data_IF_683090109263
#
_entry.id   IF_683090109263
#
_cell.length_a   1.000
_cell.length_b   1.000
_cell.length_c   1.000
_cell.angle_alpha   90.00
_cell.angle_beta   90.00
_cell.angle_gamma   90.00
#
_symmetry.space_group_name_H-M   'P 1'
#
loop_
_entity.id
_entity.type
_entity.pdbx_description
1 polymer ?
#
# COMPACT_ATOMS: atom_id res chain seq x y z
N UNK A 1 25.10 -6.43 42.32
CA UNK A 1 25.00 -6.46 43.05
C UNK A 1 23.47 -6.49 43.43
N UNK A 2 22.72 -7.39 43.39
CA UNK A 2 22.16 -7.98 44.49
C UNK A 2 22.07 -7.39 45.92
N UNK A 3 20.71 -7.38 46.31
CA UNK A 3 20.25 -8.73 47.65
C UNK A 3 18.42 -8.84 47.13
N UNK A 4 18.25 -9.66 46.70
CA UNK A 4 16.89 -10.48 46.51
C UNK A 4 17.03 -10.67 48.42
N UNK A 5 15.16 -11.07 48.47
CA UNK A 5 14.87 -11.66 49.91
C UNK A 5 13.90 -12.92 49.56
N UNK A 6 14.16 -13.88 49.86
CA UNK A 6 13.25 -14.71 50.11
C UNK A 6 11.83 -14.87 50.23
N UNK A 7 11.29 -15.87 49.90
CA UNK A 7 10.26 -16.60 49.84
C UNK A 7 10.27 -17.45 52.16
N UNK A 8 9.26 -16.94 52.77
CA UNK A 8 9.11 -18.49 53.62
C UNK A 8 7.60 -19.21 54.13
N UNK A 9 7.50 -20.46 53.94
CA UNK A 9 6.02 -21.02 53.93
C UNK A 9 5.96 -21.97 55.13
N UNK A 10 5.24 -21.83 56.03
CA UNK A 10 5.00 -22.58 56.44
C UNK A 10 3.03 -23.19 56.26
N UNK A 11 3.36 -25.00 56.04
CA UNK A 11 2.15 -26.37 56.56
C UNK A 11 0.83 -26.12 56.87
N UNK A 12 0.59 -26.76 55.72
CA UNK A 12 -0.47 -27.85 55.65
C UNK A 12 -1.93 -28.37 57.06
N UNK A 13 -2.88 -27.68 56.27
CA UNK A 13 -3.71 -29.13 56.85
C UNK A 13 -4.41 -29.80 55.85
N UNK A 14 -4.48 -30.99 55.73
CA UNK A 14 -5.35 -32.13 55.27
C UNK A 14 -6.69 -32.21 55.71
N UNK A 15 -7.91 -32.21 54.54
CA UNK A 15 -9.45 -32.30 54.73
C UNK A 15 -9.03 -33.58 53.20
N UNK A 16 -9.07 -34.79 53.78
CA UNK A 16 -10.17 -35.88 53.21
C UNK A 16 -11.44 -35.88 53.39
N UNK A 17 -12.06 -36.03 52.08
CA UNK A 17 -13.36 -36.57 52.55
C UNK A 17 -13.59 -37.44 50.75
N UNK A 18 -13.67 -39.07 51.37
CA UNK A 18 -14.04 -40.25 50.93
C UNK A 18 -15.04 -39.82 49.56
N UNK A 19 -14.44 -40.52 48.84
CA UNK A 19 -15.56 -41.34 47.79
C UNK A 19 -16.44 -40.60 47.14
N UNK A 20 -15.88 -41.41 45.46
CA UNK A 20 -16.69 -41.05 44.10
C UNK A 20 -16.23 -41.23 43.27
N UNK A 21 -16.05 -42.54 42.41
CA UNK A 21 -15.56 -42.75 41.68
C UNK A 21 -15.80 -41.51 40.72
N UNK A 22 -14.95 -41.41 39.81
CA UNK A 22 -14.89 -40.66 37.90
C UNK A 22 -14.76 -41.09 37.07
N UNK A 23 -15.20 -41.69 36.09
CA UNK A 23 -14.97 -41.60 34.34
C UNK A 23 -15.37 -40.73 33.69
N UNK A 24 -14.13 -40.27 33.66
CA UNK A 24 -13.78 -38.81 32.93
C UNK A 24 -13.17 -39.30 31.87
N UNK A 25 -14.13 -39.02 30.64
CA UNK A 25 -12.84 -38.75 29.38
C UNK A 25 -12.88 -37.01 29.29
N UNK A 26 -11.43 -36.92 29.05
CA UNK A 26 -10.62 -35.54 28.78
C UNK A 26 -11.24 -35.19 27.87
N UNK A 27 -11.15 -33.31 27.82
CA UNK A 27 -11.14 -32.64 26.76
C UNK A 27 -10.36 -31.65 27.37
N UNK A 28 -9.03 -31.35 27.18
CA UNK A 28 -8.82 -30.12 27.66
C UNK A 28 -8.87 -28.84 26.97
N UNK A 29 -8.95 -27.95 28.00
CA UNK A 29 -8.00 -26.11 27.94
C UNK A 29 -8.52 -25.75 26.48
N UNK A 30 -9.01 -24.86 26.27
CA UNK A 30 -8.38 -23.02 27.15
C UNK A 30 -9.52 -22.47 26.91
N UNK A 31 -9.88 -21.55 27.89
CA UNK A 31 -10.59 -20.08 27.83
C UNK A 31 -9.63 -19.08 27.74
N UNK A 32 -9.73 -17.56 28.15
CA UNK A 32 -10.97 -16.82 28.37
C UNK A 32 -11.39 -15.36 27.15
N UNK A 33 -12.12 -14.61 27.36
CA UNK A 33 -12.55 -13.51 27.16
C UNK A 33 -12.38 -12.24 26.41
N UNK A 34 -12.92 -12.33 25.64
CA UNK A 34 -13.23 -11.01 25.05
C UNK A 34 -14.27 -10.24 24.70
N UNK A 35 -15.83 -10.95 25.53
CA UNK A 35 -17.07 -10.21 25.44
C UNK A 35 -17.16 -9.79 27.01
N UNK A 36 -17.39 -8.97 27.36
CA UNK A 36 -18.30 -8.36 28.74
C UNK A 36 -16.83 -7.23 28.81
N UNK A 37 -17.61 -5.81 28.36
CA UNK A 37 -16.86 -4.78 29.03
C UNK A 37 -16.32 -3.84 28.66
N UNK A 38 -16.65 -3.18 27.51
CA UNK A 38 -16.51 -1.91 27.12
C UNK A 38 -17.69 -1.02 27.05
N UNK A 39 -18.69 -1.09 27.50
CA UNK A 39 -19.98 0.16 27.24
C UNK A 39 -19.97 0.75 28.58
N UNK A 40 -18.62 1.17 28.63
CA UNK A 40 -18.64 2.27 29.89
C UNK A 40 -17.03 2.76 29.92
N UNK A 41 -17.88 4.05 28.57
CA UNK A 41 -16.66 5.04 28.57
C UNK A 41 -17.37 6.12 27.18
N UNK A 42 -18.36 6.68 27.41
CA UNK A 42 -19.11 7.59 27.51
C UNK A 42 -20.50 8.31 28.24
N UNK A 43 -19.96 8.56 28.85
CA UNK A 43 -20.85 10.10 29.59
C UNK A 43 -20.39 11.04 31.14
N UNK A 44 -19.62 11.80 30.67
CA UNK A 44 -19.73 12.50 31.26
C UNK A 44 -19.68 13.64 30.69
N UNK A 45 -20.24 14.84 30.38
CA UNK A 45 -21.11 15.92 30.93
C UNK A 45 -22.50 16.32 30.39
N UNK A 46 -23.29 16.43 30.73
CA UNK A 46 -24.27 17.20 30.96
C UNK A 46 -25.69 17.37 32.04
N UNK A 47 -25.84 18.15 32.91
CA UNK A 47 -26.34 18.70 33.73
C UNK A 47 -27.53 18.49 33.70
N UNK A 48 -28.38 17.80 34.35
CA UNK A 48 -29.98 17.92 35.13
C UNK A 48 -30.96 16.60 34.47
N UNK A 49 -31.34 15.78 35.14
CA UNK A 49 -32.23 14.98 35.62
C UNK A 49 -32.16 13.81 36.57
N UNK A 50 -33.11 14.02 37.40
CA UNK A 50 -32.84 12.84 38.62
C UNK A 50 -33.78 11.25 37.77
N UNK A 51 -33.46 10.58 38.92
CA UNK A 51 -33.48 8.84 38.12
C UNK A 51 -34.83 8.49 39.43
N UNK A 52 -35.90 8.18 38.54
CA UNK A 52 -36.72 7.41 39.40
C UNK A 52 -36.92 6.13 39.60
N UNK A 53 -37.32 5.42 40.86
CA UNK A 53 -37.38 4.14 41.68
C UNK A 53 -37.59 2.84 41.20
N UNK A 54 -36.99 1.72 41.38
CA UNK A 54 -37.24 0.62 41.32
C UNK A 54 -38.26 -0.15 42.15
N UNK A 55 -39.36 -0.60 41.43
CA UNK A 55 -40.42 -1.49 42.43
C UNK A 55 -40.11 -2.96 41.81
N UNK A 56 -39.85 -3.48 42.94
CA UNK A 56 -39.88 -4.82 43.70
C UNK A 56 -41.18 -5.37 43.81
N UNK A 57 -41.54 -6.37 42.68
CA UNK A 57 -42.95 -7.08 42.79
C UNK A 57 -42.53 -9.05 42.87
N UNK A 58 -43.34 -9.22 44.25
CA UNK A 58 -42.95 -10.81 44.21
C UNK A 58 -44.64 -11.46 43.76
N UNK A 59 -44.78 -12.48 43.44
CA UNK A 59 -46.11 -12.88 43.12
C UNK A 59 -45.79 -14.84 43.05
N UNK A 60 -46.06 -15.35 44.65
CA UNK A 60 -46.59 -16.41 45.03
C UNK A 60 -47.70 -17.14 44.29
N UNK A 61 -47.40 -18.14 44.14
CA UNK A 61 -48.60 -18.91 43.60
C UNK A 61 -48.59 -20.79 43.30
N UNK A 62 -47.88 -21.69 44.17
CA UNK A 62 -47.96 -23.01 44.43
C UNK A 62 -49.58 -23.07 43.84
N UNK A 63 -49.72 -24.46 43.29
CA UNK A 63 -51.11 -25.77 43.74
C UNK A 63 -51.18 -26.79 42.37
N UNK A 64 -50.45 -27.55 43.22
CA UNK A 64 -50.73 -29.38 42.50
C UNK A 64 -51.03 -29.84 40.94
N UNK A 65 -51.05 -31.37 40.83
CA UNK A 65 -49.99 -32.38 40.58
C UNK A 65 -50.48 -33.38 40.23
N UNK A 66 -49.81 -34.37 39.99
CA UNK A 66 -49.78 -36.12 39.44
C UNK A 66 -50.01 -35.82 37.84
N UNK A 67 -49.62 -36.38 37.24
CA UNK A 67 -48.31 -37.36 37.72
C UNK A 67 -48.13 -38.30 35.58
N UNK A 68 -47.03 -39.46 35.05
CA UNK A 68 -46.87 -39.66 34.13
C UNK A 68 -45.67 -39.30 33.61
N UNK A 69 -44.44 -40.04 33.99
CA UNK A 69 -43.34 -40.01 33.12
C UNK A 69 -43.27 -40.47 31.29
N UNK A 70 -42.65 -40.02 30.94
CA UNK A 70 -41.50 -40.22 30.08
C UNK A 70 -40.30 -39.84 29.04
N UNK A 71 -39.69 -40.14 29.12
CA UNK A 71 -38.11 -39.63 28.22
C UNK A 71 -38.38 -39.07 26.40
N UNK A 72 -38.13 -38.73 25.52
CA UNK A 72 -37.62 -38.37 24.02
C UNK A 72 -38.30 -37.93 22.99
N UNK A 73 -37.81 -36.70 22.96
CA UNK A 73 -37.65 -35.81 21.94
C UNK A 73 -37.02 -36.47 21.03
N UNK A 74 -36.94 -37.14 20.26
CA UNK A 74 -36.19 -38.15 18.98
C UNK A 74 -36.94 -37.60 17.94
N UNK A 75 -36.94 -37.25 16.75
CA UNK A 75 -37.07 -37.05 15.22
C UNK A 75 -38.46 -37.39 14.66
N UNK A 76 -39.00 -36.54 14.14
CA UNK A 76 -39.68 -36.81 12.81
C UNK A 76 -40.94 -36.34 13.08
N UNK A 77 -41.70 -35.83 12.14
CA UNK A 77 -42.86 -35.88 11.49
C UNK A 77 -43.49 -34.78 10.59
N UNK A 78 -43.65 -34.22 9.70
CA UNK A 78 -43.64 -34.96 8.21
C UNK A 78 -44.17 -33.54 7.36
N UNK A 79 -43.78 -33.15 6.51
CA UNK A 79 -44.39 -33.52 5.34
C UNK A 79 -45.24 -31.92 4.40
N UNK A 80 -44.61 -31.38 3.10
CA UNK A 80 -45.60 -30.55 2.76
C UNK A 80 -44.71 -29.33 2.17
N UNK A 81 -44.36 -28.48 1.43
CA UNK A 81 -44.65 -28.25 -0.13
C UNK A 81 -43.32 -28.26 -0.72
N UNK A 82 -43.71 -29.36 -2.01
CA UNK A 82 -42.88 -29.26 -2.88
C UNK A 82 -43.72 -29.43 -4.60
N UNK A 83 -43.68 -27.75 -5.08
CA UNK A 83 -43.40 -27.45 -6.90
C UNK A 83 -44.27 -26.26 -6.87
N UNK A 84 -42.90 -25.19 -7.71
CA UNK A 84 -42.77 -25.97 -9.12
C UNK A 84 -41.70 -25.24 -9.48
N UNK A 85 -40.79 -24.99 -10.70
CA UNK A 85 -40.07 -24.36 -11.45
C UNK A 85 -38.48 -24.73 -11.06
N UNK A 86 -37.40 -25.31 -11.44
CA UNK A 86 -36.44 -26.05 -11.66
C UNK A 86 -35.80 -24.85 -11.92
N UNK A 87 -34.71 -24.56 -11.35
CA UNK A 87 -33.20 -23.85 -12.56
C UNK A 87 -32.24 -24.47 -11.48
N UNK A 88 -31.45 -25.48 -11.60
CA UNK A 88 -30.38 -26.04 -11.01
C UNK A 88 -29.06 -24.90 -11.09
N UNK A 89 -28.63 -24.42 -10.25
CA UNK A 89 -27.38 -23.58 -10.16
C UNK A 89 -27.14 -23.72 -8.82
N UNK A 90 -25.70 -24.04 -9.01
CA UNK A 90 -24.65 -24.60 -8.29
C UNK A 90 -24.33 -23.22 -7.19
N UNK A 91 -24.44 -23.19 -5.87
CA UNK A 91 -23.66 -22.60 -5.05
C UNK A 91 -22.50 -22.74 -4.29
N UNK A 92 -21.76 -23.43 -5.15
CA UNK A 92 -19.86 -22.75 -4.46
C UNK A 92 -19.53 -21.05 -4.59
N UNK A 93 -20.26 -20.50 -3.73
CA UNK A 93 -19.81 -19.37 -3.38
C UNK A 93 -18.71 -19.67 -2.36
N UNK A 94 -17.54 -19.22 -2.86
CA UNK A 94 -16.41 -19.39 -1.81
C UNK A 94 -15.97 -18.19 -0.52
N UNK A 95 -16.38 -18.99 0.51
CA UNK A 95 -16.16 -17.98 1.94
C UNK A 95 -14.36 -17.92 2.09
N UNK A 96 -13.83 -17.60 1.09
CA UNK A 96 -12.16 -16.81 0.93
C UNK A 96 -12.20 -15.69 1.19
N UNK A 97 -12.79 -14.58 1.05
CA UNK A 97 -12.79 -13.11 1.22
C UNK A 97 -12.04 -12.56 2.80
N UNK A 98 -12.40 -13.17 3.88
CA UNK A 98 -12.14 -12.39 4.99
C UNK A 98 -10.55 -11.95 5.53
N UNK A 99 -9.92 -13.31 5.26
CA UNK A 99 -8.77 -13.50 5.15
C UNK A 99 -7.95 -12.73 4.69
N UNK A 100 -7.99 -12.57 3.38
CA UNK A 100 -6.96 -11.51 2.50
C UNK A 100 -6.91 -10.20 2.83
N UNK A 101 -8.03 -9.85 3.45
CA UNK A 101 -8.37 -8.49 3.59
C UNK A 101 -7.42 -7.98 5.31
N UNK A 102 -7.43 -8.91 5.77
CA UNK A 102 -6.85 -8.58 7.57
C UNK A 102 -5.55 -8.86 7.04
N UNK A 103 -4.82 -9.95 5.84
CA UNK A 103 -3.33 -9.30 5.67
C UNK A 103 -3.02 -8.33 4.91
N UNK A 104 -4.47 -7.43 4.64
CA UNK A 104 -3.70 -6.24 3.51
C UNK A 104 -3.54 -5.51 4.73
N UNK A 105 -3.99 -5.15 5.98
CA UNK A 105 -3.24 -4.00 6.95
C UNK A 105 -2.22 -4.11 8.09
N UNK A 106 -1.35 -3.34 8.31
CA UNK A 106 -0.03 -3.23 8.83
C UNK A 106 -0.22 -3.41 10.44
N UNK A 107 0.35 -4.69 10.43
CA UNK A 107 0.50 -5.02 12.32
C UNK A 107 0.73 -3.46 12.87
N UNK A 108 0.96 -3.31 14.40
CA UNK A 108 1.33 -2.35 14.97
C UNK A 108 2.99 -2.52 14.68
N UNK A 109 3.59 -3.13 14.90
CA UNK A 109 5.39 -3.34 14.55
C UNK A 109 5.37 -3.32 13.26
N UNK A 110 4.44 -3.57 12.32
CA UNK A 110 5.00 -3.07 10.75
C UNK A 110 4.95 -1.00 11.36
N UNK A 111 3.81 -1.06 11.20
CA UNK A 111 3.55 0.51 11.18
C UNK A 111 4.90 1.28 12.01
N UNK A 112 4.92 0.85 13.52
CA UNK A 112 6.41 1.42 14.10
C UNK A 112 7.61 1.13 13.25
N UNK A 113 7.75 -0.08 12.72
CA UNK A 113 8.97 0.12 11.73
C UNK A 113 8.88 1.10 10.74
N UNK A 114 7.90 1.35 9.94
CA UNK A 114 7.75 1.81 8.74
C UNK A 114 8.40 3.74 9.29
N UNK A 115 7.45 4.05 10.44
CA UNK A 115 7.41 5.27 11.07
C UNK A 115 9.21 5.57 11.29
N UNK A 116 10.16 4.24 12.05
CA UNK A 116 11.28 4.59 12.29
C UNK A 116 12.45 4.21 10.71
N UNK A 117 12.05 3.64 10.04
CA UNK A 117 13.19 3.58 8.68
C UNK A 117 12.86 4.41 8.12
N UNK A 118 11.26 4.60 7.61
CA UNK A 118 11.30 5.72 6.29
C UNK A 118 10.70 4.88 5.41
N UNK A 119 10.45 3.47 5.55
CA UNK A 119 10.07 2.48 3.83
C UNK A 119 9.76 1.55 5.13
N UNK A 120 9.01 0.55 4.14
CA UNK A 120 8.50 -0.89 4.77
C UNK A 120 8.20 -1.74 3.80
N UNK A 121 8.92 -3.32 3.82
CA UNK A 121 8.63 -3.86 2.75
C UNK A 121 8.04 -5.39 3.09
N UNK A 122 6.57 -5.17 2.47
CA UNK A 122 5.40 -6.34 2.52
C UNK A 122 5.79 -7.11 1.14
N UNK A 123 6.75 -8.30 1.99
CA UNK A 123 6.19 -9.84 0.62
C UNK A 123 5.05 -10.20 0.74
N UNK A 124 4.81 -10.99 -0.90
CA UNK A 124 3.67 -11.39 -1.04
C UNK A 124 2.66 -10.63 -1.27
N UNK A 125 2.24 -9.30 -1.02
CA UNK A 125 1.04 -8.58 -1.27
C UNK A 125 0.32 -8.88 -2.37
N UNK A 126 0.91 -8.75 -3.50
CA UNK A 126 0.45 -8.53 -4.94
C UNK A 126 0.77 -10.62 -5.38
N UNK A 127 -0.20 -11.19 -5.41
CA UNK A 127 -0.20 -12.32 -6.29
C UNK A 127 0.79 -12.51 -7.53
N UNK A 128 1.26 -13.98 -8.19
CA UNK A 128 1.91 -13.60 -9.15
C UNK A 128 0.63 -13.63 -10.39
N UNK A 129 -0.14 -13.53 -10.43
CA UNK A 129 -1.00 -13.94 -11.15
C UNK A 129 -1.54 -12.07 -11.66
N UNK A 130 -1.58 -11.18 -10.48
CA UNK A 130 -1.62 -10.02 -10.55
C UNK A 130 -0.54 -9.39 -10.80
N UNK A 131 0.62 -9.48 -10.88
CA UNK A 131 2.02 -9.39 -11.27
C UNK A 131 2.29 -9.72 -12.55
N UNK A 132 1.31 -10.47 -13.10
CA UNK A 132 1.46 -11.38 -14.47
C UNK A 132 0.33 -10.43 -15.59
N UNK A 133 -0.15 -10.01 -15.20
CA UNK A 133 -1.61 -8.96 -15.80
C UNK A 133 -1.31 -7.32 -15.88
N UNK A 134 0.07 -7.00 -14.92
CA UNK A 134 0.58 -5.76 -14.95
C UNK A 134 1.50 -6.03 -16.49
N UNK A 135 2.50 -7.00 -16.31
CA UNK A 135 3.73 -7.23 -17.28
C UNK A 135 2.59 -7.37 -18.60
N UNK A 136 1.59 -8.45 -19.07
CA UNK A 136 1.29 -8.53 -20.03
C UNK A 136 0.34 -7.45 -20.87
N UNK A 137 -0.55 -6.13 -19.39
CA UNK A 137 -0.89 -5.01 -20.21
C UNK A 137 -0.16 -4.29 -20.67
N UNK A 138 1.08 -4.06 -19.97
CA UNK A 138 2.36 -2.85 -19.92
C UNK A 138 2.76 -3.54 -21.49
N UNK A 139 3.55 -4.86 -22.07
CA UNK A 139 3.48 -5.11 -23.27
C UNK A 139 2.79 -4.79 -24.26
N UNK A 140 1.43 -5.02 -24.31
CA UNK A 140 0.16 -4.49 -24.81
C UNK A 140 -0.19 -3.06 -25.04
N UNK A 141 0.78 -2.00 -24.68
CA UNK A 141 0.90 -0.61 -24.28
C UNK A 141 2.12 -0.29 -24.78
N UNK A 142 3.05 -0.88 -25.20
CA UNK A 142 4.21 -0.64 -25.65
C UNK A 142 4.23 -1.32 -27.32
N UNK A 143 3.60 -2.49 -27.08
CA UNK A 143 3.43 -2.65 -28.83
C UNK A 143 2.70 -1.73 -29.46
N UNK A 144 1.64 -0.98 -28.85
CA UNK A 144 1.29 0.12 -29.44
C UNK A 144 1.52 1.54 -29.17
N UNK A 145 3.04 1.37 -28.84
CA UNK A 145 3.64 2.84 -28.95
C UNK A 145 4.02 3.44 -29.95
N UNK A 146 3.35 4.98 -29.67
CA UNK A 146 3.79 5.90 -30.91
C UNK A 146 3.98 7.28 -30.17
N UNK A 147 5.50 7.14 -30.29
CA UNK A 147 5.94 8.36 -29.87
C UNK A 147 6.41 9.22 -31.07
N UNK A 148 6.04 10.91 -30.83
CA UNK A 148 6.78 11.12 -32.33
C UNK A 148 8.16 11.73 -32.64
N UNK A 149 8.94 11.76 -33.25
CA UNK A 149 10.47 11.93 -33.15
C UNK A 149 11.08 13.35 -32.40
N UNK A 150 10.18 14.37 -32.18
CA UNK A 150 10.60 15.47 -31.41
C UNK A 150 10.24 14.96 -30.25
N UNK A 151 9.98 14.08 -29.68
CA UNK A 151 9.99 14.19 -27.93
C UNK A 151 10.41 12.36 -28.06
N UNK A 152 11.29 11.93 -28.76
CA UNK A 152 12.45 11.18 -28.65
C UNK A 152 13.94 11.68 -28.62
N UNK A 153 14.37 11.90 -27.28
CA UNK A 153 15.32 12.65 -26.79
C UNK A 153 16.40 11.91 -25.93
N UNK A 154 17.17 12.58 -26.09
CA UNK A 154 18.26 12.41 -25.25
C UNK A 154 19.11 13.97 -24.49
N UNK A 155 19.38 13.69 -23.33
CA UNK A 155 20.11 15.58 -22.65
C UNK A 155 21.26 15.63 -23.76
N UNK A 156 21.34 17.15 -24.26
CA UNK A 156 22.50 17.32 -25.16
C UNK A 156 22.71 18.96 -24.74
N UNK A 157 23.32 20.02 -25.34
CA UNK A 157 23.95 21.01 -25.27
C UNK A 157 24.13 21.90 -26.63
N UNK A 158 23.48 21.61 -27.53
CA UNK A 158 23.94 22.26 -29.03
C UNK A 158 22.46 22.63 -29.11
N UNK A 159 21.87 24.01 -30.47
CA UNK A 159 20.84 24.88 -30.67
C UNK A 159 19.73 23.91 -31.39
N UNK A 160 20.08 23.26 -32.09
CA UNK A 160 18.74 22.56 -32.69
C UNK A 160 18.22 20.97 -31.74
N UNK A 161 19.11 20.89 -30.60
CA UNK A 161 18.85 20.38 -29.27
C UNK A 161 17.76 21.23 -28.12
N UNK A 162 17.91 22.40 -28.49
CA UNK A 162 16.63 23.10 -27.87
C UNK A 162 15.58 22.90 -28.17
N UNK A 163 15.25 23.08 -29.06
CA UNK A 163 13.75 22.93 -29.67
C UNK A 163 13.33 21.60 -29.31
N UNK A 164 14.23 20.55 -29.38
CA UNK A 164 13.83 19.06 -29.50
C UNK A 164 13.74 18.92 -27.65
N UNK A 165 14.97 19.12 -26.67
CA UNK A 165 14.90 19.63 -25.58
C UNK A 165 13.31 20.21 -25.06
N UNK A 166 13.05 21.36 -25.73
CA UNK A 166 11.84 22.23 -25.45
C UNK A 166 10.81 21.11 -25.80
N UNK A 167 10.55 20.64 -26.42
CA UNK A 167 9.59 19.30 -26.83
C UNK A 167 9.30 18.06 -26.23
N UNK A 168 10.38 17.74 -25.54
CA UNK A 168 10.88 16.69 -24.18
C UNK A 168 10.21 17.41 -23.43
N UNK A 169 10.60 18.41 -22.29
CA UNK A 169 10.27 19.17 -21.45
C UNK A 169 8.81 19.52 -21.49
N UNK A 170 7.96 19.95 -22.59
CA UNK A 170 6.71 20.34 -22.67
C UNK A 170 6.13 18.42 -22.56
N UNK A 171 6.15 17.78 -23.38
CA UNK A 171 5.95 16.24 -23.24
C UNK A 171 6.48 15.47 -21.80
N UNK A 172 7.14 16.07 -21.32
CA UNK A 172 7.33 15.35 -19.75
C UNK A 172 6.31 16.28 -18.69
N UNK A 173 6.44 17.74 -19.06
CA UNK A 173 5.52 18.73 -17.97
C UNK A 173 3.97 18.72 -18.66
N UNK A 174 3.50 18.00 -19.37
CA UNK A 174 1.95 18.02 -20.05
C UNK A 174 1.71 16.61 -19.98
N UNK A 175 2.21 15.38 -19.13
CA UNK A 175 2.39 13.67 -19.06
C UNK A 175 2.16 13.63 -18.04
N UNK A 176 1.29 14.77 -16.92
CA UNK A 176 0.75 14.72 -15.41
C UNK A 176 -0.57 13.75 -15.54
N UNK A 177 -1.11 13.82 -16.67
CA UNK A 177 -2.92 13.10 -16.82
C UNK A 177 -3.01 12.11 -18.43
N UNK A 178 -1.54 11.59 -18.57
CA UNK A 178 -1.32 10.78 -20.04
C UNK A 178 -0.70 9.79 -19.81
N UNK A 179 -0.62 8.53 -20.28
CA UNK A 179 0.50 7.74 -20.64
C UNK A 179 1.24 7.79 -21.37
N UNK A 180 2.49 7.95 -20.91
CA UNK A 180 3.60 8.89 -21.75
C UNK A 180 5.04 7.99 -21.63
N UNK A 181 5.75 7.98 -22.56
CA UNK A 181 6.98 6.77 -22.54
C UNK A 181 8.66 8.02 -22.54
N UNK A 182 9.27 7.25 -21.76
CA UNK A 182 10.38 8.26 -21.28
C UNK A 182 11.72 6.90 -21.40
N UNK A 183 12.58 6.82 -22.23
CA UNK A 183 13.32 6.18 -22.82
C UNK A 183 14.93 6.41 -21.94
N UNK A 184 15.79 5.56 -22.08
CA UNK A 184 16.69 5.18 -21.63
C UNK A 184 17.82 6.70 -22.08
N UNK A 185 18.67 6.98 -21.57
CA UNK A 185 19.95 7.85 -22.15
C UNK A 185 21.00 6.98 -22.83
N UNK A 186 21.52 7.30 -24.30
CA UNK A 186 22.14 6.38 -24.86
C UNK A 186 21.67 5.52 -25.68
N UNK A 187 20.05 5.25 -26.03
CA UNK A 187 19.36 4.53 -27.15
C UNK A 187 18.67 5.07 -28.36
N UNK A 188 19.47 6.79 -28.52
CA UNK A 188 19.16 7.47 -29.60
C UNK A 188 20.06 7.59 -30.41
N UNK A 189 20.59 7.92 -32.01
CA UNK A 189 21.54 8.29 -32.76
C UNK A 189 21.74 9.92 -33.05
N UNK A 190 22.27 10.58 -33.42
CA UNK A 190 22.57 11.74 -33.60
C UNK A 190 20.85 12.44 -34.29
N UNK A 191 20.23 11.51 -35.00
CA UNK A 191 18.99 11.78 -35.85
C UNK A 191 17.87 11.24 -35.00
N UNK A 192 18.13 10.81 -33.38
CA UNK A 192 17.09 10.51 -33.23
C UNK A 192 15.91 9.52 -33.59
N UNK A 193 16.64 8.90 -34.37
CA UNK A 193 16.41 7.03 -34.65
C UNK A 193 16.96 6.00 -33.03
N UNK A 194 15.99 4.73 -32.73
CA UNK A 194 16.34 4.11 -31.79
C UNK A 194 17.67 3.42 -32.09
N UNK A 195 18.90 2.83 -31.33
CA UNK A 195 20.08 2.30 -31.08
C UNK A 195 19.48 0.77 -31.19
N UNK A 196 18.54 0.67 -30.61
CA UNK A 196 17.72 -0.84 -30.07
C UNK A 196 16.68 -0.28 -29.97
N UNK A 197 15.70 -2.10 -29.89
CA UNK A 197 14.07 -1.64 -30.46
C UNK A 197 13.69 -1.08 -29.49
N UNK A 198 12.32 -0.02 -29.53
CA UNK A 198 11.69 1.16 -28.66
C UNK A 198 11.62 0.31 -27.55
N UNK A 199 10.69 -0.75 -27.62
CA UNK A 199 10.22 -1.79 -26.59
C UNK A 199 11.29 -2.01 -25.61
N UNK A 200 12.61 -2.31 -25.97
CA UNK A 200 13.70 -2.34 -24.96
C UNK A 200 14.60 -1.31 -24.78
N UNK A 201 13.95 0.10 -25.68
CA UNK A 201 14.47 1.25 -24.85
C UNK A 201 14.09 2.12 -23.84
N UNK A 202 12.56 1.54 -23.54
CA UNK A 202 12.06 2.50 -22.51
C UNK A 202 12.42 2.24 -21.13
N UNK A 203 12.72 3.48 -20.55
CA UNK A 203 13.26 3.26 -18.77
C UNK A 203 11.91 3.21 -18.15
N UNK A 204 11.19 4.21 -18.64
CA UNK A 204 9.41 4.07 -17.66
C UNK A 204 8.53 4.86 -18.34
N UNK A 205 7.65 4.08 -18.06
CA UNK A 205 5.82 5.22 -18.91
C UNK A 205 5.27 5.30 -17.79
N UNK A 206 4.88 6.48 -18.25
CA UNK A 206 3.63 7.69 -16.84
C UNK A 206 3.15 8.52 -17.45
N UNK A 207 2.16 9.55 -16.66
CA UNK A 207 2.02 9.33 -15.29
C UNK A 207 1.07 8.72 -14.68
N UNK A 208 0.23 8.51 -15.70
CA UNK A 208 -1.67 8.66 -15.16
C UNK A 208 -1.91 7.08 -15.71
N UNK A 209 -1.22 6.16 -15.66
CA UNK A 209 -1.75 4.62 -15.74
C UNK A 209 -2.75 4.08 -14.62
N UNK A 210 -2.52 4.79 -13.39
CA UNK A 210 -3.72 4.65 -12.38
C UNK A 210 -5.33 4.88 -12.88
N UNK A 211 -4.62 5.92 -13.99
CA UNK A 211 -5.62 6.54 -14.57
C UNK A 211 -7.01 6.12 -15.72
N UNK A 212 -6.20 5.94 -16.46
CA UNK A 212 -6.47 5.59 -17.79
C UNK A 212 -6.60 4.04 -18.72
N UNK A 213 -5.71 3.39 -17.80
CA UNK A 213 -5.99 1.64 -17.96
C UNK A 213 -6.55 1.04 -16.53
N UNK A 214 -7.35 0.24 -17.48
CA UNK A 214 -8.20 -0.37 -16.41
C UNK A 214 -7.61 -1.47 -15.56
N UNK A 215 -5.92 -2.21 -15.76
CA UNK A 215 -5.60 -2.83 -15.23
C UNK A 215 -4.95 -2.30 -14.25
N UNK A 216 -4.08 -1.23 -14.46
CA UNK A 216 -3.26 -0.65 -13.35
C UNK A 216 -4.41 0.49 -12.38
N UNK A 217 -5.56 0.91 -12.79
CA UNK A 217 -6.48 1.30 -12.15
C UNK A 217 -6.81 0.44 -11.15
N UNK A 218 -7.68 -0.68 -11.43
CA UNK A 218 -7.51 -2.04 -10.65
C UNK A 218 -7.02 -2.30 -9.76
N UNK A 219 -5.66 -2.38 -9.72
CA UNK A 219 -4.39 -2.20 -9.49
C UNK A 219 -4.19 -1.51 -8.07
N UNK A 220 -4.59 -0.49 -8.63
CA UNK A 220 -4.05 0.63 -7.48
C UNK A 220 -5.56 1.08 -6.64
N UNK A 221 -6.71 1.37 -7.18
CA UNK A 221 -7.62 1.02 -6.39
C UNK A 221 -7.90 0.07 -5.77
N UNK A 222 -7.34 -1.08 -5.13
CA UNK A 222 -8.13 -2.65 -5.34
C UNK A 222 -8.46 -2.45 -3.68
N UNK A 223 -9.23 -3.46 -3.19
CA UNK A 223 -9.24 -3.45 -1.83
C UNK A 223 -8.22 -3.59 -0.77
N UNK A 224 -7.35 -4.44 -1.24
CA UNK A 224 -6.06 -4.39 -0.15
C UNK A 224 -5.42 -3.44 -0.41
N UNK A 225 -5.42 -2.34 -1.00
CA UNK A 225 -4.63 -1.00 -1.24
C UNK A 225 -4.97 0.05 -0.68
N UNK A 226 -6.48 -0.38 -0.58
CA UNK A 226 -7.52 0.65 0.69
C UNK A 226 -7.37 0.44 2.00
N UNK A 227 -7.49 -0.99 2.20
CA UNK A 227 -7.17 -1.60 3.65
C UNK A 227 -6.00 -0.97 4.31
N UNK A 228 -4.66 -1.06 3.10
CA UNK A 228 -3.27 -0.66 3.72
C UNK A 228 -3.50 0.94 3.86
N UNK A 229 -4.15 1.56 3.16
CA UNK A 229 -4.37 3.26 3.07
C UNK A 229 -5.00 3.33 4.44
N UNK A 230 -6.11 2.95 5.08
CA UNK A 230 -6.50 2.74 5.79
C UNK A 230 -5.82 2.48 7.67
N UNK A 231 -4.78 1.27 7.28
CA UNK A 231 -4.10 0.98 8.45
C UNK A 231 -2.97 1.65 8.80
N UNK A 232 -2.34 2.30 7.73
CA UNK A 232 -1.41 4.21 7.75
C UNK A 232 -2.32 5.32 8.11
N UNK A 233 -3.72 5.09 8.54
CA UNK A 233 -4.77 6.48 8.87
C UNK A 233 -4.89 7.43 7.78
N UNK A 234 -4.50 7.02 7.21
CA UNK A 234 -5.04 8.29 6.02
C UNK A 234 -6.57 8.28 5.70
N UNK A 235 -6.85 9.76 5.80
CA UNK A 235 -8.12 10.09 5.51
C UNK A 235 -9.06 10.47 3.94
N UNK A 236 -7.84 11.22 3.33
CA UNK A 236 -8.33 11.62 1.92
C UNK A 236 -7.01 11.65 1.50
N UNK A 237 -6.96 10.13 0.95
CA UNK A 237 -5.47 9.87 -0.17
C UNK A 237 -6.09 10.10 -1.11
N UNK A 238 -5.27 10.85 -1.95
CA UNK A 238 -5.67 11.22 -3.49
C UNK A 238 -4.20 10.57 -4.55
N UNK A 239 -4.49 9.63 -5.48
CA UNK A 239 -3.38 9.31 -6.27
C UNK A 239 -2.78 10.29 -7.13
N UNK A 240 -1.70 11.08 -6.78
CA UNK A 240 -0.96 11.73 -7.30
C UNK A 240 -0.53 11.45 -9.07
N UNK A 241 0.03 10.65 -8.72
CA UNK A 241 1.41 10.02 -9.60
C UNK A 241 0.94 8.59 -10.04
N UNK A 242 1.41 8.13 -10.84
CA UNK A 242 1.82 6.47 -11.23
C UNK A 242 2.82 6.21 -12.70
N UNK A 243 3.78 5.65 -12.37
CA UNK A 243 4.59 5.06 -13.00
C UNK A 243 4.85 3.43 -13.19
N UNK A 244 5.48 2.71 -14.45
CA UNK A 244 5.94 1.37 -14.60
C UNK A 244 7.09 1.76 -15.04
N UNK A 245 7.98 1.20 -14.14
CA UNK A 245 9.57 1.62 -14.55
C UNK A 245 10.05 0.13 -15.18
N UNK A 246 10.45 -0.31 -16.45
CA UNK A 246 11.49 -1.16 -16.86
C UNK A 246 12.97 -2.03 -15.79
N UNK A 247 13.32 -0.73 -15.68
CA UNK A 247 15.08 -1.34 -15.69
C UNK A 247 15.57 -2.18 -16.73
N UNK A 248 15.59 -2.00 -17.92
CA UNK A 248 15.66 -3.14 -18.72
C UNK A 248 17.37 -3.75 -18.77
N UNK A 249 17.51 -4.79 -19.13
CA UNK A 249 18.83 -5.68 -19.01
C UNK A 249 20.19 -4.77 -19.42
N UNK A 250 21.37 -5.09 -18.68
CA UNK A 250 22.43 -4.25 -18.90
C UNK A 250 22.40 -3.53 -18.53
N UNK A 251 21.64 -2.81 -19.21
CA UNK A 251 21.43 -0.47 -19.39
C UNK A 251 20.81 0.00 -18.57
N UNK A 252 19.91 -0.72 -17.76
CA UNK A 252 18.35 -0.06 -17.23
C UNK A 252 19.35 0.99 -16.19
N UNK A 253 19.00 1.79 -16.62
CA UNK A 253 19.31 3.24 -16.40
C UNK A 253 19.41 3.19 -14.56
N UNK A 254 20.44 3.86 -13.35
CA UNK A 254 20.34 3.71 -12.17
C UNK A 254 19.64 5.04 -11.94
N UNK A 255 19.14 5.47 -10.40
CA UNK A 255 18.54 6.34 -10.08
C UNK A 255 19.52 6.76 -8.86
N UNK A 256 20.09 7.92 -8.73
CA UNK A 256 20.77 8.56 -7.93
C UNK A 256 19.64 8.72 -6.76
N UNK A 257 20.52 9.00 -5.53
CA UNK A 257 19.89 9.39 -4.20
C UNK A 257 18.61 10.48 -4.73
N UNK A 258 18.06 10.40 -3.55
CA UNK A 258 16.92 11.09 -3.89
C UNK A 258 15.58 11.08 -3.10
N UNK A 259 14.86 12.40 -2.35
CA UNK A 259 13.62 12.56 -1.79
C UNK A 259 12.22 12.47 -2.50
N UNK A 260 11.21 11.49 -2.65
CA UNK A 260 9.89 11.79 -3.60
C UNK A 260 9.39 13.43 -2.95
N UNK A 261 9.45 13.69 -2.14
CA UNK A 261 8.92 15.23 -1.78
C UNK A 261 9.51 16.40 -2.08
N UNK A 262 11.08 15.79 -3.10
CA UNK A 262 11.84 16.95 -4.02
C UNK A 262 10.86 17.35 -5.04
N UNK A 263 10.05 16.18 -5.58
CA UNK A 263 9.52 16.58 -6.89
C UNK A 263 8.15 16.49 -6.63
N UNK A 264 7.37 15.90 -5.58
CA UNK A 264 5.82 15.97 -5.06
C UNK A 264 5.61 17.19 -4.04
N UNK A 265 5.91 18.07 -3.82
CA UNK A 265 6.59 18.98 -2.66
C UNK A 265 4.84 19.12 -1.67
N UNK A 266 4.60 19.17 -0.55
CA UNK A 266 3.73 19.30 -0.47
C UNK A 266 3.48 20.08 1.37
N UNK A 267 2.64 21.19 1.62
CA UNK A 267 3.07 22.02 3.01
C UNK A 267 1.76 21.43 3.57
N UNK A 268 1.82 20.58 5.02
CA UNK A 268 3.44 20.52 5.13
C UNK A 268 4.04 18.89 4.63
N UNK A 269 5.15 18.91 5.12
CA UNK A 269 5.73 17.54 4.66
C UNK A 269 5.02 16.52 5.18
N UNK A 270 5.45 15.23 5.10
CA UNK A 270 4.85 13.67 5.81
C UNK A 270 3.24 13.48 4.83
N UNK A 271 3.37 14.44 4.33
CA UNK A 271 2.12 13.89 3.35
C UNK A 271 1.68 13.26 1.97
N UNK A 272 3.23 13.04 1.24
CA UNK A 272 3.41 11.93 0.26
C UNK A 272 3.60 10.79 0.86
N UNK A 273 2.94 9.64 0.02
CA UNK A 273 3.26 8.16 0.56
C UNK A 273 3.68 7.47 -0.98
N UNK A 274 4.93 7.12 -1.36
CA UNK A 274 5.11 5.97 -2.75
C UNK A 274 5.01 4.32 -2.54
N UNK A 275 3.82 3.77 -3.27
CA UNK A 275 4.21 2.53 -3.08
C UNK A 275 4.71 2.04 -4.78
N UNK A 276 5.85 1.24 -3.90
CA UNK A 276 6.20 0.37 -5.46
C UNK A 276 5.98 -0.92 -5.07
N UNK A 277 5.76 -1.46 -6.13
CA UNK A 277 5.45 -3.30 -6.59
C UNK A 277 6.54 -3.66 -7.38
N UNK A 278 6.99 -4.71 -7.06
CA UNK A 278 7.64 -5.52 -7.72
C UNK A 278 6.83 -6.40 -8.23
N UNK A 279 7.18 -6.31 -9.77
CA UNK A 279 5.92 -7.16 -11.08
C UNK A 279 7.05 -8.02 -11.66
N UNK A 280 8.66 -8.13 -11.28
CA UNK A 280 9.29 -9.09 -11.39
C UNK A 280 10.36 -9.06 -9.89
N UNK A 281 11.38 -10.32 -9.80
CA UNK A 281 12.10 -10.57 -8.22
C UNK A 281 12.55 -8.83 -8.43
N UNK A 282 13.55 -8.30 -7.65
CA UNK A 282 14.10 -7.11 -7.18
C UNK A 282 15.68 -7.83 -6.41
N UNK A 283 16.50 -7.88 -7.41
CA UNK A 283 17.38 -8.12 -6.52
C UNK A 283 19.09 -7.35 -6.57
N UNK A 284 19.70 -7.54 -6.12
CA UNK A 284 21.16 -6.77 -6.25
C UNK A 284 21.53 -6.56 -7.06
N UNK A 285 21.83 -7.48 -8.33
CA UNK A 285 21.78 -7.93 -9.07
C UNK A 285 21.44 -6.93 -10.62
N UNK A 286 20.20 -6.79 -10.29
CA UNK A 286 19.40 -6.24 -11.52
C UNK A 286 18.55 -4.80 -10.86
N UNK A 287 19.27 -4.51 -9.85
CA UNK A 287 19.14 -3.49 -9.28
C UNK A 287 17.41 -2.83 -8.88
N UNK A 288 17.62 -3.51 -7.60
CA UNK A 288 16.72 -3.50 -6.52
C UNK A 288 16.59 -1.99 -5.87
N UNK A 289 15.85 -1.62 -4.86
CA UNK A 289 15.82 -0.26 -4.01
C UNK A 289 17.11 -0.29 -2.78
N UNK A 290 17.63 0.57 -2.56
CA UNK A 290 18.21 0.85 -1.35
C UNK A 290 18.10 2.24 -0.24
N UNK A 291 17.70 2.70 0.80
CA UNK A 291 17.34 3.29 1.58
C UNK A 291 18.34 3.67 2.74
N UNK A 292 18.28 4.77 3.01
CA UNK A 292 18.73 5.41 4.42
C UNK A 292 18.11 5.41 5.57
N UNK A 293 17.60 4.85 6.07
CA UNK A 293 17.15 4.34 7.37
C UNK A 293 16.60 5.44 8.33
N UNK A 294 15.79 5.76 8.72
CA UNK A 294 15.58 7.00 9.71
C UNK A 294 15.82 8.54 8.26
N UNK A 295 16.12 8.29 7.04
CA UNK A 295 16.39 9.64 6.95
C UNK A 295 15.23 10.64 6.08
N UNK A 296 14.10 10.58 7.02
CA UNK A 296 12.84 10.47 6.30
C UNK A 296 12.37 11.65 7.63
N UNK A 297 13.24 12.29 8.78
CA UNK A 297 13.15 12.80 9.53
C UNK A 297 13.28 14.65 9.61
N UNK A 298 14.13 15.15 8.48
CA UNK A 298 14.75 16.24 8.68
C UNK A 298 14.26 17.23 7.25
N UNK A 299 12.84 16.74 6.58
CA UNK A 299 12.28 17.76 5.26
C UNK A 299 13.39 17.25 4.15
N UNK A 300 13.27 18.28 3.33
CA UNK A 300 14.03 18.13 1.82
C UNK A 300 15.42 18.72 1.65
N UNK A 301 15.97 18.08 1.41
CA UNK A 301 17.32 19.32 0.60
C UNK A 301 17.55 20.06 -0.42
N UNK A 302 16.65 19.68 -1.41
CA UNK A 302 16.19 19.63 -2.87
C UNK A 302 15.02 20.01 -3.02
N UNK A 303 14.41 20.96 -3.80
CA UNK A 303 12.95 20.73 -5.03
C UNK A 303 13.49 21.08 -6.17
N UNK A 304 12.70 19.76 -7.16
CA UNK A 304 12.35 20.43 -8.52
C UNK A 304 10.83 21.59 -8.63
N UNK A 305 11.26 22.91 -9.26
CA UNK A 305 10.26 23.44 -9.46
C UNK A 305 10.17 23.62 -11.25
N UNK A 306 8.53 23.52 -11.36
CA UNK A 306 8.40 24.00 -12.82
C UNK A 306 8.59 25.47 -13.32
N UNK A 307 9.07 26.08 -14.17
CA UNK A 307 9.21 27.73 -14.39
C UNK A 307 8.00 28.11 -14.11
N UNK A 308 7.75 29.23 -13.97
CA UNK A 308 6.69 30.59 -13.77
C UNK A 308 5.67 30.40 -14.80
N UNK A 309 4.37 31.01 -15.04
CA UNK A 309 3.54 30.88 -15.59
C UNK A 309 4.00 32.19 -16.64
N UNK A 310 3.81 32.12 -17.68
CA UNK A 310 4.93 33.30 -18.96
C UNK A 310 5.86 33.00 -19.17
N UNK A 311 6.55 31.99 -18.34
CA UNK A 311 7.89 31.93 -19.07
C UNK A 311 8.24 30.55 -20.00
N UNK A 312 9.55 30.51 -20.40
CA UNK A 312 9.38 29.05 -21.37
C UNK A 312 9.79 28.11 -20.45
N UNK A 313 8.77 27.34 -20.87
CA UNK A 313 8.15 25.80 -20.22
C UNK A 313 9.65 24.56 -19.77
N UNK A 314 9.92 24.83 -18.67
CA UNK A 314 11.14 24.38 -17.85
C UNK A 314 10.90 23.72 -16.45
N UNK A 315 12.13 22.83 -15.96
CA UNK A 315 12.47 22.51 -14.75
C UNK A 315 13.59 23.21 -13.96
N UNK A 316 13.76 23.95 -12.99
CA UNK A 316 15.03 23.55 -12.26
C UNK A 316 14.81 22.98 -10.86
N UNK A 317 16.23 23.35 -10.25
CA UNK A 317 15.85 23.14 -8.81
C UNK A 317 16.45 23.73 -8.15
N UNK A 318 15.66 24.07 -6.65
CA UNK A 318 15.95 24.80 -5.48
C UNK A 318 16.63 23.68 -4.61
N UNK A 319 17.84 24.69 -3.83
CA UNK A 319 18.97 23.50 -3.28
C UNK A 319 19.39 22.59 -3.85
N UNK A 320 19.88 21.78 -3.27
CA UNK A 320 20.74 20.81 -3.72
C UNK A 320 21.46 19.52 -2.94
N UNK A 321 21.05 18.21 -4.02
CA UNK A 321 21.04 16.76 -2.87
C UNK A 321 22.03 17.00 -2.14
N UNK A 322 22.51 16.90 -1.04
CA UNK A 322 23.73 16.34 -0.31
C UNK A 322 24.36 15.36 -0.49
N UNK A 323 25.52 15.18 -0.62
CA UNK A 323 26.56 13.98 -0.50
C UNK A 323 26.19 13.57 0.60
N UNK A 324 26.00 11.95 0.38
CA UNK A 324 25.51 11.56 1.50
C UNK A 324 26.66 9.52 1.58
N UNK A 325 26.84 9.72 2.72
CA UNK A 325 27.69 8.19 2.93
C UNK A 325 27.22 7.10 1.80
N UNK A 326 27.48 6.70 1.23
CA UNK A 326 27.27 5.02 0.31
C UNK A 326 27.25 4.21 1.63
N UNK A 327 27.85 3.82 2.57
CA UNK A 327 27.66 2.72 3.44
C UNK A 327 26.26 3.05 4.55
N UNK A 328 25.52 4.68 4.64
CA UNK A 328 24.45 4.55 5.11
C UNK A 328 23.50 3.70 4.52
N UNK A 329 23.15 3.38 3.16
CA UNK A 329 22.39 2.84 2.21
C UNK A 329 22.03 1.13 2.83
N UNK A 330 21.00 0.83 2.71
CA UNK A 330 20.36 -0.21 3.00
C UNK A 330 20.33 -1.10 1.49
N UNK A 331 20.26 -2.41 0.85
CA UNK A 331 19.77 -3.08 0.38
C UNK A 331 18.14 -3.59 0.39
N UNK A 332 17.02 -3.20 -0.44
CA UNK A 332 15.85 -3.83 -0.44
C UNK A 332 15.76 -4.93 -1.41
N UNK A 333 16.38 -6.12 -1.34
CA UNK A 333 15.99 -6.94 -2.55
C UNK A 333 14.42 -7.59 -1.61
N UNK A 334 13.59 -7.80 -3.16
CA UNK A 334 12.35 -8.53 -3.28
C UNK A 334 11.79 -9.28 -3.98
N UNK A 335 10.79 -10.42 -3.74
CA UNK A 335 10.29 -11.17 -4.54
C UNK A 335 9.32 -10.66 -5.47
N UNK A 336 8.94 -10.75 -6.48
CA UNK A 336 7.77 -10.55 -7.20
C UNK A 336 6.78 -10.99 -6.63
N UNK A 337 5.90 -9.31 -6.17
CA UNK A 337 4.44 -9.18 -5.57
C UNK A 337 4.92 -8.47 -4.20
N UNK A 338 5.92 -8.12 -3.96
CA UNK A 338 6.43 -7.41 -3.04
C UNK A 338 5.74 -5.89 -3.10
N UNK A 339 5.52 -5.26 -1.92
CA UNK A 339 4.72 -4.34 -1.84
C UNK A 339 6.01 -3.32 -1.16
N UNK A 340 6.40 -2.64 -0.96
CA UNK A 340 7.33 -1.22 -0.60
C UNK A 340 6.74 0.32 -0.16
N UNK A 341 7.06 0.27 0.75
CA UNK A 341 5.83 1.38 1.49
C UNK A 341 7.39 2.42 1.21
N UNK A 342 7.46 3.83 0.48
CA UNK A 342 8.40 4.69 0.45
C UNK A 342 7.80 6.15 1.18
N UNK A 343 8.20 6.61 2.09
CA UNK A 343 7.74 8.09 3.07
C UNK A 343 8.33 8.94 1.95
N UNK A 344 7.47 10.16 1.89
CA UNK A 344 7.93 11.28 0.93
C UNK A 344 9.66 11.80 1.07
N UNK A 345 10.01 11.37 2.52
CA UNK A 345 11.35 12.08 2.85
C UNK A 345 12.34 10.91 2.83
N UNK A 346 11.85 9.80 2.53
CA UNK A 346 13.40 8.99 3.01
C UNK A 346 13.83 9.14 1.69
N UNK A 347 15.17 8.96 2.14
CA UNK A 347 16.24 8.91 0.81
C UNK A 347 16.42 7.39 0.36
N UNK A 348 16.76 7.24 -0.99
CA UNK A 348 16.60 6.06 -1.72
C UNK A 348 17.02 6.08 -3.17
N UNK A 349 17.53 5.28 -3.33
CA UNK A 349 18.17 5.13 -4.95
C UNK A 349 18.13 4.04 -5.45
N UNK A 350 18.57 3.24 -6.42
CA UNK A 350 18.62 2.31 -7.09
C UNK A 350 19.77 1.92 -8.46
N UNK A 351 20.49 1.13 -8.30
CA UNK A 351 21.73 0.82 -8.92
C UNK A 351 21.26 0.48 -10.43
N UNK A 352 22.25 0.72 -11.16
CA UNK A 352 22.02 0.41 -12.40
C UNK A 352 21.89 -1.32 -13.09
N UNK A 353 20.91 -1.74 -14.08
CA UNK A 353 20.63 -3.19 -13.56
C UNK A 353 21.80 -3.39 -14.74
N UNK A 354 22.50 -4.38 -14.13
CA UNK A 354 24.00 -5.23 -15.18
C UNK A 354 23.71 -6.32 -15.32
N UNK A 355 22.14 -6.87 -14.81
CA UNK A 355 22.18 -8.15 -15.18
C UNK A 355 21.60 -8.89 -16.75
N UNK A 356 20.95 -9.72 -17.14
CA UNK A 356 20.73 -10.46 -18.16
C UNK A 356 18.89 -10.10 -18.25
N UNK A 357 17.74 -9.78 -16.89
CA UNK A 357 16.81 -9.53 -17.02
C UNK A 357 16.51 -8.50 -16.80
N UNK A 358 14.83 -8.15 -16.85
CA UNK A 358 14.99 -6.80 -16.07
C UNK A 358 14.01 -6.85 -15.01
N UNK A 359 13.87 -5.77 -14.34
CA UNK A 359 13.26 -5.35 -12.87
C UNK A 359 12.31 -4.74 -12.86
N UNK A 360 11.37 -5.11 -13.25
CA UNK A 360 9.96 -4.61 -13.52
C UNK A 360 9.30 -4.26 -12.23
N UNK A 361 8.76 -2.68 -12.56
CA UNK A 361 8.06 -2.06 -11.14
C UNK A 361 7.08 -1.13 -11.63
N UNK A 362 5.58 -1.38 -10.69
CA UNK A 362 4.88 -0.72 -10.97
C UNK A 362 4.78 0.71 -9.84
N UNK A 363 4.60 1.91 -9.58
CA UNK A 363 4.41 2.87 -8.53
C UNK A 363 3.49 3.37 -8.57
N UNK A 364 2.69 3.97 -7.32
CA UNK A 364 2.10 5.24 -7.82
C UNK A 364 2.37 5.96 -6.31
N UNK A 365 1.87 6.98 -5.97
CA UNK A 365 2.38 7.88 -5.28
C UNK A 365 0.41 8.96 -4.56
N UNK A 366 0.48 8.30 -3.53
CA UNK A 366 -0.65 9.00 -2.71
C UNK A 366 -0.07 10.10 -1.79
N UNK A 367 -1.07 11.24 -1.79
CA UNK A 367 -1.21 12.67 -1.03
C UNK A 367 -2.76 12.29 0.45
N UNK A 368 -2.21 12.54 1.18
CA UNK A 368 -3.03 12.76 1.90
C UNK A 368 -3.94 14.52 1.57
N UNK A 369 -5.10 14.30 0.87
CA UNK A 369 -5.55 15.98 1.02
C UNK A 369 -5.66 16.53 2.19
N UNK A 370 -6.54 16.04 3.17
CA UNK A 370 -7.07 16.54 4.35
C UNK A 370 -5.89 17.12 4.97
N UNK A 371 -6.12 18.70 4.84
CA UNK A 371 -4.94 19.65 5.95
C UNK A 371 -4.18 20.01 5.19
N UNK A 372 -3.53 19.40 3.86
CA UNK A 372 -2.25 19.72 2.98
C UNK A 372 -2.63 20.31 1.46
N UNK A 373 -1.59 21.68 1.57
CA UNK A 373 -1.81 22.21 0.02
C UNK A 373 -0.30 21.72 -0.72
N UNK A 374 -0.89 20.80 -1.90
CA UNK A 374 -0.18 20.35 -3.03
C UNK A 374 0.38 21.99 -3.52
N UNK A 375 1.85 21.88 -3.71
CA UNK A 375 2.90 22.97 -4.42
C UNK A 375 2.34 23.42 -5.34
N UNK A 376 1.95 24.53 -6.02
CA UNK A 376 1.72 25.29 -7.15
C UNK A 376 2.65 24.84 -8.02
N UNK A 377 3.94 24.92 -7.94
CA UNK A 377 5.35 24.90 -8.12
C UNK A 377 5.84 23.59 -8.55
N UNK A 378 5.16 22.73 -7.81
CA UNK A 378 5.73 21.10 -8.01
C UNK A 378 5.65 20.71 -9.88
N UNK A 379 6.37 20.53 -10.86
CA UNK A 379 6.22 20.05 -12.31
C UNK A 379 4.88 19.57 -12.07
N UNK A 380 4.52 18.73 -11.27
CA UNK A 380 3.01 17.73 -11.42
C UNK A 380 1.79 18.79 -10.91
N UNK A 381 1.32 18.79 -11.87
CA UNK A 381 -0.71 19.78 -11.77
C UNK A 381 -1.50 18.77 -11.98
N UNK A 382 -2.78 18.60 -10.89
CA UNK A 382 -3.51 18.24 -11.33
C UNK A 382 -4.46 19.16 -12.71
N UNK A 383 -4.95 18.30 -13.58
CA UNK A 383 -5.70 19.17 -14.79
C UNK A 383 -7.19 19.02 -14.83
N UNK A 384 -8.16 19.71 -15.44
CA UNK A 384 -9.19 19.90 -15.47
C UNK A 384 -10.24 18.17 -15.74
N UNK A 385 -9.48 18.09 -16.53
CA UNK A 385 -9.45 16.65 -17.20
C UNK A 385 -9.09 15.69 -15.87
N UNK A 386 -8.34 15.39 -15.38
CA UNK A 386 -8.07 14.51 -14.39
C UNK A 386 -7.38 15.42 -13.62
N UNK A 387 -8.49 16.02 -12.11
CA UNK A 387 -7.76 16.25 -10.78
C UNK A 387 -7.65 14.99 -10.10
N UNK A 388 -6.86 15.11 -9.55
CA UNK A 388 -5.88 14.05 -8.53
C UNK A 388 -7.42 13.02 -7.85
N UNK A 389 -7.30 11.79 -8.50
CA UNK A 389 -8.97 11.20 -7.77
C UNK A 389 -8.39 10.16 -6.64
N UNK A 390 -9.30 10.57 -5.80
CA UNK A 390 -9.45 9.66 -4.37
C UNK A 390 -8.94 7.77 -4.65
N UNK A 391 -8.41 7.83 -3.87
CA UNK A 391 -7.91 6.50 -3.27
C UNK A 391 -9.03 5.65 -3.33
N UNK A 392 -9.87 6.18 -2.23
CA UNK A 392 -10.77 5.25 -1.46
C UNK A 392 -12.29 5.19 -2.64
N UNK A 393 -13.08 4.29 -2.87
CA UNK A 393 -13.61 3.94 -3.77
C UNK A 393 -15.05 3.21 -3.03
#
# INVERSE_FOLDING_TARGET
MLVAWELSNPQLSEVTVSGGIWTGIQVSSCWPSFFAQILLEFNFWAPGKQPAPVVSGKWEGAVKSQEGDQKELILDELGGWTQCLGLGLSTQQSYREPSLLLMACLSLSQLQKFQEDGFLVLEGFFSADECVAMQQRIGEIVAKMDVPVHCRTEFSTQEEEQLRAQGSTDYFLSSGDKIRFFFEKGVFDKKGNFLVPPEKSINKIGHALHAHDPVFKRVTHSPKVQALARSLGLQMPMVVQSMYIFKQPRFGGEVSPHQDASFLYTEPLGRVLGLWIAVEDATLENGCLWFIPGSHTSGVSRRMVRAPAGSAPGTCFLGSEPARDNSLFVPTPVQRGALVLIHGEVVHRSEQNLSNRSRQAYTFHLMEASGTIWSPENWLQPTAELPFPPLYT
#
